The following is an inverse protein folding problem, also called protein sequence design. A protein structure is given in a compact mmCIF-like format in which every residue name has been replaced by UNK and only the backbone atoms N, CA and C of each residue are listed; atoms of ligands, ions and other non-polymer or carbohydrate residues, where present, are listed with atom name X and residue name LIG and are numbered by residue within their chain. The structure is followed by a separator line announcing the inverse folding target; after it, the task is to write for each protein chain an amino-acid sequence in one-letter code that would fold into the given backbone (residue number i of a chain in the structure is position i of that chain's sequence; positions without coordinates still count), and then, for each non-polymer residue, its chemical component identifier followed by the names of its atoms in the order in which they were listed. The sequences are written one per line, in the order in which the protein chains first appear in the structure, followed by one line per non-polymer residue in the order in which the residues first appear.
data_IF_539669181127
#
_entry.id   IF_539669181127
#
_cell.length_a   1.000
_cell.length_b   1.000
_cell.length_c   1.000
_cell.angle_alpha   90.00
_cell.angle_beta   90.00
_cell.angle_gamma   90.00
#
_symmetry.space_group_name_H-M   'P 1'
#
loop_
_entity.id
_entity.type
_entity.pdbx_description
1 polymer ?
#
# COMPACT_ATOMS: atom_id res chain seq x y z
N UNK A 1 -48.46 -13.06 -41.68
CA UNK A 1 -47.48 -13.50 -41.77
C UNK A 1 -46.70 -12.44 -41.83
N UNK A 2 -46.90 -10.81 -42.59
CA UNK A 2 -46.11 -9.81 -43.02
C UNK A 2 -45.85 -9.23 -41.90
N UNK A 3 -46.79 -8.85 -40.71
CA UNK A 3 -46.62 -7.85 -39.51
C UNK A 3 -46.24 -8.83 -38.70
N UNK A 4 -45.79 -10.31 -38.28
CA UNK A 4 -44.79 -11.06 -37.88
C UNK A 4 -43.63 -10.87 -37.84
N UNK A 5 -43.37 -10.97 -39.27
CA UNK A 5 -42.12 -10.52 -39.46
C UNK A 5 -41.57 -9.02 -39.74
N UNK A 6 -42.45 -8.34 -39.58
CA UNK A 6 -42.21 -6.80 -39.29
C UNK A 6 -41.46 -6.59 -37.52
N UNK A 7 -42.33 -7.16 -36.89
CA UNK A 7 -42.30 -7.36 -35.48
C UNK A 7 -40.87 -7.82 -35.05
N UNK A 8 -40.35 -8.73 -35.62
CA UNK A 8 -39.50 -10.32 -35.98
C UNK A 8 -38.09 -8.95 -35.64
N UNK A 9 -38.69 -8.42 -37.71
CA UNK A 9 -36.91 -7.40 -37.62
C UNK A 9 -36.80 -6.13 -36.19
N UNK A 10 -38.08 -5.73 -35.86
CA UNK A 10 -37.82 -4.26 -35.13
C UNK A 10 -37.18 -5.00 -33.76
N UNK A 11 -37.82 -6.25 -33.11
CA UNK A 11 -37.02 -6.82 -31.51
C UNK A 11 -35.73 -6.87 -32.22
N UNK A 12 -35.55 -7.50 -33.82
CA UNK A 12 -34.10 -8.29 -33.79
C UNK A 12 -32.93 -7.13 -33.58
N UNK A 13 -33.96 -6.00 -34.60
CA UNK A 13 -33.13 -4.66 -34.69
C UNK A 13 -32.31 -3.39 -33.25
N UNK A 14 -33.41 -3.94 -31.97
CA UNK A 14 -33.60 -3.21 -30.90
C UNK A 14 -32.58 -4.14 -29.85
N UNK A 15 -32.28 -5.59 -29.92
CA UNK A 15 -31.59 -5.79 -29.33
C UNK A 15 -30.10 -6.17 -29.52
N UNK A 16 -29.85 -5.55 -30.88
CA UNK A 16 -28.39 -5.41 -31.40
C UNK A 16 -28.19 -4.25 -30.70
N UNK A 17 -28.62 -2.90 -30.25
CA UNK A 17 -28.16 -1.80 -29.61
C UNK A 17 -27.92 -2.06 -28.29
N UNK A 18 -28.18 -3.24 -27.59
CA UNK A 18 -27.99 -2.81 -26.32
C UNK A 18 -27.06 -3.63 -25.78
N UNK A 19 -25.73 -4.08 -26.83
CA UNK A 19 -24.10 -4.27 -26.40
C UNK A 19 -23.54 -3.29 -25.63
N UNK A 20 -23.45 -2.97 -24.37
CA UNK A 20 -22.96 -2.00 -23.24
C UNK A 20 -21.53 -2.36 -23.48
N UNK A 21 -20.31 -1.13 -23.37
CA UNK A 21 -18.92 -1.75 -24.08
C UNK A 21 -18.74 -1.96 -22.35
N UNK A 22 -17.62 -3.44 -22.58
CA UNK A 22 -16.64 -3.81 -21.65
C UNK A 22 -16.00 -3.15 -20.65
N UNK A 23 -15.71 -1.85 -21.27
CA UNK A 23 -14.60 -1.39 -20.83
C UNK A 23 -14.42 0.58 -21.55
N UNK A 24 -14.26 1.15 -20.27
CA UNK A 24 -13.57 2.44 -20.61
C UNK A 24 -12.34 2.96 -21.26
N UNK A 25 -12.37 3.99 -22.30
CA UNK A 25 -11.20 3.93 -23.29
C UNK A 25 -10.60 4.86 -21.99
N UNK A 26 -9.56 5.51 -21.61
CA UNK A 26 -8.78 6.42 -20.81
C UNK A 26 -8.08 7.28 -22.06
N UNK A 27 -8.98 8.87 -22.31
CA UNK A 27 -8.01 9.93 -22.87
C UNK A 27 -7.41 10.64 -22.41
N UNK A 28 -7.20 11.25 -21.28
CA UNK A 28 -6.34 11.56 -20.45
C UNK A 28 -6.19 11.13 -18.78
N UNK A 29 -5.04 11.29 -18.32
CA UNK A 29 -4.47 10.99 -16.80
C UNK A 29 -4.13 11.83 -15.86
N UNK A 30 -4.49 13.02 -15.35
CA UNK A 30 -3.44 14.00 -14.73
C UNK A 30 -3.37 13.98 -13.83
N UNK A 31 -1.98 13.81 -13.17
CA UNK A 31 -2.20 13.92 -11.74
C UNK A 31 -2.11 14.27 -10.93
N UNK A 32 -2.86 14.48 -9.48
CA UNK A 32 -3.20 15.47 -8.35
C UNK A 32 -2.00 15.42 -7.37
N UNK A 33 -1.32 16.43 -7.42
CA UNK A 33 -0.09 16.43 -6.18
C UNK A 33 -0.41 17.02 -5.15
N UNK A 34 0.07 16.48 -3.77
CA UNK A 34 -0.36 17.10 -2.73
C UNK A 34 1.04 16.53 -1.69
N UNK A 35 1.15 17.95 -0.68
CA UNK A 35 2.07 17.69 0.18
C UNK A 35 1.47 17.07 1.11
N UNK A 36 1.69 15.58 1.58
CA UNK A 36 1.52 14.86 2.61
C UNK A 36 2.23 14.09 3.68
N UNK A 37 1.73 14.60 4.93
CA UNK A 37 2.69 14.37 6.17
C UNK A 37 2.80 12.73 6.13
N UNK A 38 4.25 12.36 5.82
CA UNK A 38 4.87 10.91 5.93
C UNK A 38 5.41 10.58 7.62
N UNK A 39 4.97 9.62 8.15
CA UNK A 39 5.09 8.83 9.40
C UNK A 39 6.56 8.16 9.27
N UNK A 40 7.36 8.35 9.99
CA UNK A 40 8.43 7.31 10.30
C UNK A 40 8.71 7.25 11.58
N UNK A 41 9.20 6.03 12.08
CA UNK A 41 9.52 5.51 12.82
C UNK A 41 11.15 5.32 13.35
N UNK A 42 11.78 6.18 14.18
CA UNK A 42 13.10 5.43 14.51
C UNK A 42 13.31 5.21 15.89
N UNK A 43 13.76 3.66 15.68
CA UNK A 43 13.95 3.04 16.62
C UNK A 43 14.95 2.96 17.23
N UNK A 44 15.20 3.93 18.15
CA UNK A 44 16.87 3.14 18.77
C UNK A 44 16.79 1.98 19.82
N UNK A 45 17.56 0.67 19.97
CA UNK A 45 17.74 0.08 20.65
C UNK A 45 18.22 0.10 22.06
N UNK A 46 17.33 -0.05 23.01
CA UNK A 46 17.85 0.98 23.95
C UNK A 46 18.53 -0.56 24.79
N UNK A 47 20.09 0.10 25.40
CA UNK A 47 20.88 -0.63 25.58
C UNK A 47 20.34 -1.32 27.19
N UNK A 48 20.48 -2.28 27.46
CA UNK A 48 19.67 -2.53 28.73
C UNK A 48 20.27 -1.82 29.91
N UNK A 49 19.44 -1.09 30.72
CA UNK A 49 19.79 -0.15 31.99
C UNK A 49 19.75 -1.25 33.06
N UNK A 50 21.63 -1.56 34.11
CA UNK A 50 20.95 -1.75 34.85
C UNK A 50 22.26 -3.15 34.51
N UNK A 51 23.39 -3.27 36.39
CA UNK A 51 23.79 -4.49 36.36
C UNK A 51 23.21 -5.75 35.92
N UNK A 52 24.43 -6.21 35.45
CA UNK A 52 24.32 -7.69 34.70
C UNK A 52 23.28 -8.67 35.84
N UNK A 53 21.96 -8.73 35.65
CA UNK A 53 21.51 -10.13 36.55
C UNK A 53 21.96 -11.64 36.18
N UNK A 54 22.69 -11.68 37.45
CA UNK A 54 22.97 -13.39 36.85
C UNK A 54 22.16 -14.29 36.52
N UNK A 55 20.72 -13.94 37.00
CA UNK A 55 19.77 -15.38 36.35
C UNK A 55 19.32 -14.83 34.97
N UNK A 56 20.29 -14.06 34.05
CA UNK A 56 19.87 -13.91 32.72
C UNK A 56 21.38 -14.57 32.15
N UNK A 57 22.41 -15.14 32.93
CA UNK A 57 23.47 -15.70 32.16
C UNK A 57 24.06 -17.25 32.79
N UNK A 58 22.76 -18.09 32.71
CA UNK A 58 22.19 -19.12 33.00
C UNK A 58 22.61 -19.94 31.73
N UNK A 59 22.84 -19.29 30.72
CA UNK A 59 22.71 -19.90 29.48
C UNK A 59 24.81 -20.68 29.22
N UNK A 60 25.37 -20.04 29.94
CA UNK A 60 26.98 -19.75 30.07
C UNK A 60 26.93 -19.92 31.43
N UNK A 61 27.65 -20.87 31.93
CA UNK A 61 28.14 -21.40 33.39
C UNK A 61 29.41 -21.46 32.95
N UNK A 62 30.47 -20.45 33.09
CA UNK A 62 31.86 -20.78 33.39
C UNK A 62 31.84 -20.28 35.49
N UNK A 63 32.66 -20.64 35.56
CA UNK A 63 33.31 -20.87 37.04
C UNK A 63 34.09 -19.47 37.69
N UNK A 64 33.35 -19.09 38.91
CA UNK A 64 33.46 -17.80 38.86
C UNK A 64 34.83 -16.69 39.13
N UNK A 65 35.84 -17.71 38.78
CA UNK A 65 37.22 -16.47 39.10
C UNK A 65 38.65 -16.32 37.92
N UNK A 66 37.57 -16.95 36.69
CA UNK A 66 38.64 -16.46 35.94
C UNK A 66 38.40 -15.72 34.39
N UNK A 67 36.89 -15.16 34.27
CA UNK A 67 37.00 -14.33 33.09
C UNK A 67 36.65 -12.55 33.72
N UNK A 68 37.51 -11.79 34.46
CA UNK A 68 37.45 -10.83 33.66
C UNK A 68 38.27 -10.11 33.15
N UNK A 69 39.34 -10.50 32.81
CA UNK A 69 40.15 -10.48 31.51
C UNK A 69 39.54 -10.48 30.57
N UNK A 70 39.26 -12.26 30.45
CA UNK A 70 38.72 -12.62 29.12
C UNK A 70 37.47 -12.20 27.80
N UNK A 71 36.65 -11.36 28.68
CA UNK A 71 35.09 -10.84 28.99
C UNK A 71 35.63 -9.81 28.28
N UNK A 72 36.80 -8.79 28.97
CA UNK A 72 37.42 -7.86 27.94
C UNK A 72 38.09 -7.96 26.97
N UNK A 73 38.52 -8.92 26.67
CA UNK A 73 39.24 -9.05 25.18
C UNK A 73 37.98 -9.05 24.22
N UNK A 74 37.14 -9.87 24.63
CA UNK A 74 36.06 -10.15 24.08
C UNK A 74 35.50 -9.51 23.71
N UNK A 75 34.90 -8.21 24.53
CA UNK A 75 33.89 -6.78 24.00
C UNK A 75 34.84 -5.66 23.32
N UNK A 76 36.40 -5.79 23.82
CA UNK A 76 37.22 -5.04 22.98
C UNK A 76 37.42 -5.98 21.00
N UNK A 77 37.44 -6.87 20.76
CA UNK A 77 37.72 -7.57 19.28
C UNK A 77 36.14 -7.45 18.66
N UNK A 78 35.19 -7.92 19.25
CA UNK A 78 33.82 -8.00 18.77
C UNK A 78 32.88 -6.66 19.07
N UNK A 79 32.42 -6.75 17.63
CA UNK A 79 30.85 -4.98 18.32
C UNK A 79 30.17 -6.19 19.47
N UNK A 80 29.76 -5.53 20.30
CA UNK A 80 29.21 -5.68 21.37
C UNK A 80 27.65 -6.81 20.71
N UNK A 81 27.77 -7.74 21.60
CA UNK A 81 26.00 -8.54 21.37
C UNK A 81 25.29 -7.63 21.79
N UNK A 82 24.66 -7.12 21.15
CA UNK A 82 23.35 -6.42 21.80
C UNK A 82 21.68 -7.47 21.96
N UNK A 83 21.85 -7.44 23.54
CA UNK A 83 20.82 -8.03 23.81
C UNK A 83 19.32 -7.40 23.92
N UNK A 84 18.99 -7.15 23.04
CA UNK A 84 17.00 -6.26 23.01
C UNK A 84 16.56 -7.07 22.72
N UNK A 85 15.57 -7.67 23.59
CA UNK A 85 14.18 -7.76 22.80
C UNK A 85 12.72 -6.82 22.58
N UNK A 86 11.65 -7.26 22.37
CA UNK A 86 10.80 -5.92 21.91
C UNK A 86 10.58 -5.14 22.78
N UNK A 87 10.70 -5.21 24.37
CA UNK A 87 10.92 -5.04 25.14
C UNK A 87 11.52 -3.24 25.67
N UNK A 88 12.92 -3.77 24.93
CA UNK A 88 13.99 -2.81 24.71
C UNK A 88 14.14 -1.40 23.48
N UNK A 89 12.79 -1.25 23.23
CA UNK A 89 13.00 -0.96 21.71
C UNK A 89 12.05 0.65 22.19
N UNK A 90 12.76 1.91 22.17
CA UNK A 90 12.14 2.67 22.22
C UNK A 90 12.28 3.46 20.74
N UNK A 91 10.60 3.50 20.46
CA UNK A 91 10.46 4.83 18.90
C UNK A 91 9.91 5.85 19.30
N UNK A 92 10.81 6.69 18.20
CA UNK A 92 10.15 8.25 18.25
C UNK A 92 9.28 7.86 16.81
N UNK A 93 8.48 8.64 17.05
CA UNK A 93 7.82 9.29 15.54
C UNK A 93 7.94 10.24 15.29
N UNK A 94 8.69 10.78 13.70
CA UNK A 94 8.80 12.24 13.06
C UNK A 94 8.00 12.07 11.99
N UNK A 95 7.49 13.34 11.72
CA UNK A 95 6.80 13.59 10.45
C UNK A 95 7.69 14.20 9.33
N UNK A 96 7.62 14.02 7.79
CA UNK A 96 8.11 14.70 6.95
C UNK A 96 6.85 15.24 5.93
N UNK A 97 7.18 16.02 5.37
CA UNK A 97 6.17 16.80 4.65
C UNK A 97 6.49 16.12 2.75
N UNK A 98 6.06 15.33 2.07
CA UNK A 98 6.18 15.41 0.77
C UNK A 98 5.28 15.41 0.00
N UNK A 99 5.99 15.89 -1.41
CA UNK A 99 5.30 15.86 -2.75
C UNK A 99 4.74 14.72 -3.31
N UNK A 100 3.80 14.16 -2.62
CA UNK A 100 3.21 12.72 -3.63
C UNK A 100 1.89 13.38 -4.57
N UNK A 101 1.97 11.73 -5.47
CA UNK A 101 0.44 12.29 -5.98
C UNK A 101 -0.89 11.98 -5.34
N UNK A 102 -1.50 12.04 -5.16
CA UNK A 102 -2.79 11.08 -3.80
C UNK A 102 -3.70 10.78 -5.30
N UNK A 103 -3.68 11.26 -6.53
CA UNK A 103 -5.34 10.99 -7.36
C UNK A 103 -4.66 11.30 -8.76
N UNK A 104 -5.48 10.75 -9.42
CA UNK A 104 -5.89 11.22 -11.04
C UNK A 104 -7.13 11.57 -11.06
N UNK A 105 -6.94 12.87 -11.78
CA UNK A 105 -8.05 13.37 -12.91
C UNK A 105 -7.75 12.67 -14.56
N UNK A 106 -9.27 12.37 -14.19
CA UNK A 106 -9.47 11.23 -15.38
C UNK A 106 -10.30 11.43 -16.48
N UNK A 107 -10.22 11.63 -17.72
CA UNK A 107 -11.10 11.86 -18.76
C UNK A 107 -11.17 10.62 -19.79
N UNK A 108 -12.38 9.85 -19.37
CA UNK A 108 -12.57 8.78 -19.95
C UNK A 108 -14.39 8.93 -21.47
N UNK A 109 -13.78 7.97 -22.06
CA UNK A 109 -14.73 7.79 -22.88
C UNK A 109 -15.79 6.56 -22.96
N UNK A 110 -16.66 6.35 -22.82
CA UNK A 110 -18.20 5.16 -23.09
C UNK A 110 -18.95 5.45 -23.99
N UNK A 111 -18.30 4.17 -24.74
CA UNK A 111 -18.68 4.88 -26.48
C UNK A 111 -18.54 6.25 -26.88
N UNK A 112 -19.92 6.44 -27.00
CA UNK A 112 -19.51 8.56 -27.87
C UNK A 112 -19.42 9.47 -26.22
N UNK A 113 -19.53 8.84 -25.30
CA UNK A 113 -20.04 9.10 -24.15
C UNK A 113 -18.82 10.16 -23.57
N UNK A 114 -18.27 11.02 -23.24
CA UNK A 114 -16.87 11.49 -22.53
C UNK A 114 -17.40 11.50 -21.11
N UNK A 115 -16.42 11.56 -20.22
CA UNK A 115 -16.72 11.07 -18.59
C UNK A 115 -15.79 11.78 -18.19
N UNK A 116 -15.85 12.91 -16.70
CA UNK A 116 -14.74 12.71 -16.04
C UNK A 116 -15.00 12.52 -14.28
N UNK A 117 -13.57 11.79 -13.77
CA UNK A 117 -13.81 11.30 -12.51
C UNK A 117 -12.33 11.49 -12.03
N UNK A 118 -12.54 11.16 -10.60
CA UNK A 118 -11.05 11.78 -9.48
C UNK A 118 -11.01 10.41 -8.78
N UNK A 119 -10.11 9.84 -9.20
CA UNK A 119 -9.52 8.69 -8.32
C UNK A 119 -8.38 8.21 -7.61
N UNK A 120 -8.08 7.39 -6.81
CA UNK A 120 -7.05 7.45 -6.32
C UNK A 120 -5.43 6.39 -6.75
N UNK A 121 -5.77 6.23 -7.71
CA UNK A 121 -4.85 4.73 -8.08
C UNK A 121 -4.55 5.37 -9.87
N UNK A 122 -3.57 4.78 -10.63
CA UNK A 122 -3.16 5.45 -12.02
C UNK A 122 -4.60 4.50 -12.98
N UNK A 123 -5.12 5.21 -13.59
CA UNK A 123 -6.69 4.10 -14.33
C UNK A 123 -5.64 3.20 -15.50
N UNK A 124 -4.62 3.67 -15.75
CA UNK A 124 -4.00 3.01 -17.19
C UNK A 124 -4.76 3.87 -18.04
N UNK A 125 -5.18 2.82 -19.51
CA UNK A 125 -5.34 3.42 -20.49
C UNK A 125 -6.98 2.98 -20.57
N UNK A 126 -7.26 1.90 -19.74
CA UNK A 126 -8.62 1.48 -20.03
C UNK A 126 -9.47 0.85 -18.09
N UNK A 127 -10.86 1.71 -18.13
CA UNK A 127 -11.18 1.75 -16.87
C UNK A 127 -12.27 0.09 -17.26
N UNK A 128 -12.60 -0.70 -16.02
CA UNK A 128 -13.96 -1.38 -16.33
C UNK A 128 -15.27 -0.62 -15.71
N UNK A 129 -16.38 -1.46 -17.08
CA UNK A 129 -17.28 -0.95 -16.83
C UNK A 129 -18.05 -1.77 -16.37
N UNK A 130 -19.53 -1.89 -15.67
CA UNK A 130 -20.15 -2.41 -15.38
C UNK A 130 -21.11 -2.80 -16.27
N UNK A 131 -22.30 -4.36 -16.37
CA UNK A 131 -23.21 -5.18 -16.68
C UNK A 131 -24.60 -3.20 -17.32
N UNK A 132 -24.63 -2.27 -16.61
CA UNK A 132 -25.33 -1.45 -17.07
C UNK A 132 -24.65 -0.16 -18.07
N UNK A 133 -23.09 -0.52 -18.05
CA UNK A 133 -22.57 0.33 -18.73
C UNK A 133 -22.14 1.71 -17.84
N UNK A 134 -22.38 1.12 -16.81
CA UNK A 134 -21.48 2.77 -15.73
C UNK A 134 -20.27 2.55 -15.12
N UNK A 135 -19.40 3.14 -14.97
CA UNK A 135 -17.56 3.35 -14.79
C UNK A 135 -17.84 2.72 -13.28
N UNK A 136 -17.20 1.45 -13.40
CA UNK A 136 -16.67 0.86 -11.97
C UNK A 136 -15.19 1.71 -11.39
N UNK A 137 -15.46 2.35 -10.30
CA UNK A 137 -13.77 2.69 -9.32
C UNK A 137 -13.94 1.78 -8.86
N UNK A 138 -12.62 1.10 -9.20
CA UNK A 138 -11.88 0.18 -7.95
C UNK A 138 -11.83 1.07 -6.31
N UNK A 139 -12.06 0.81 -5.42
CA UNK A 139 -11.82 1.30 -4.35
C UNK A 139 -9.85 1.33 -4.24
N UNK A 140 -9.26 2.05 -4.49
CA UNK A 140 -7.79 2.22 -4.08
C UNK A 140 -7.29 1.71 -2.64
N UNK A 141 -6.30 1.08 -2.92
CA UNK A 141 -5.51 0.75 -1.35
C UNK A 141 -5.30 1.67 -0.72
N UNK A 142 -5.90 2.43 -0.11
CA UNK A 142 -5.70 3.47 1.44
C UNK A 142 -5.96 2.82 2.51
N UNK A 143 -5.32 1.41 2.87
CA UNK A 143 -5.64 0.98 3.95
C UNK A 143 -4.19 0.53 4.33
N UNK A 144 -3.48 1.82 4.44
CA UNK A 144 -2.57 1.51 5.85
C UNK A 144 -3.12 2.06 6.70
N UNK A 145 -3.46 0.98 8.11
CA UNK A 145 -3.99 1.03 9.39
C UNK A 145 -2.77 1.52 10.05
#
# INVERSE_FOLDING_TARGET
MLLFVIFAVIISFAVTKNKHPAVAEVLSSEPIMATVPVRHEYCDLTTMPGPYKRELLDIVHPTEQVCTPYLLYETLLHAPKVYGGPTYRSCTTAYTYEHRIVGYDVVYRINDTVGKVRINYNPGDVMPVDNTGRLIILPGLNTVK
#
